data_IF_975958025048
#
_entry.id   IF_975958025048
#
_cell.length_a   1.000
_cell.length_b   1.000
_cell.length_c   1.000
_cell.angle_alpha   90.00
_cell.angle_beta   90.00
_cell.angle_gamma   90.00
#
_symmetry.space_group_name_H-M   'P 1'
#
loop_
_entity.id
_entity.type
_entity.pdbx_description
1 polymer ?
#
# COMPACT_ATOMS: atom_id res chain seq x y z
N UNK A 1 -16.07 -10.63 -22.94
CA UNK A 1 -16.89 -9.94 -22.98
C UNK A 1 -17.81 -11.36 -21.59
N UNK A 2 -17.51 -12.86 -21.84
CA UNK A 2 -18.03 -13.48 -20.88
C UNK A 2 -17.29 -13.20 -19.64
N UNK A 3 -15.87 -13.30 -18.97
CA UNK A 3 -15.22 -13.09 -17.87
C UNK A 3 -15.39 -11.89 -17.32
N UNK A 4 -15.95 -10.72 -17.91
CA UNK A 4 -16.17 -9.37 -17.46
C UNK A 4 -17.91 -9.25 -17.14
N UNK A 5 -18.67 -9.89 -17.47
CA UNK A 5 -19.90 -10.04 -17.13
C UNK A 5 -20.01 -11.20 -15.89
N UNK A 6 -19.08 -12.44 -15.70
CA UNK A 6 -18.70 -13.17 -14.27
C UNK A 6 -18.34 -12.33 -13.43
N UNK A 7 -17.37 -11.53 -13.82
CA UNK A 7 -16.74 -10.84 -12.59
C UNK A 7 -17.56 -9.94 -11.89
N UNK A 8 -18.16 -8.94 -12.61
CA UNK A 8 -19.42 -7.96 -12.86
C UNK A 8 -20.27 -8.80 -11.81
N UNK A 9 -20.86 -10.05 -11.48
CA UNK A 9 -22.09 -10.66 -10.95
C UNK A 9 -21.71 -10.73 -10.07
N UNK A 10 -20.29 -11.88 -10.21
CA UNK A 10 -19.53 -12.03 -8.92
C UNK A 10 -19.37 -11.32 -7.39
N UNK A 11 -19.20 -10.05 -8.09
CA UNK A 11 -18.86 -8.96 -7.53
C UNK A 11 -20.12 -8.24 -6.28
N UNK A 12 -20.85 -8.21 -7.30
CA UNK A 12 -22.74 -8.14 -6.71
C UNK A 12 -22.81 -8.82 -5.32
N UNK A 13 -22.47 -10.13 -6.13
CA UNK A 13 -22.84 -10.98 -4.97
C UNK A 13 -22.13 -11.11 -3.98
N UNK A 14 -20.84 -11.18 -3.72
CA UNK A 14 -20.03 -10.90 -2.94
C UNK A 14 -20.13 -9.51 -2.08
N UNK A 15 -20.57 -8.71 -2.60
CA UNK A 15 -20.98 -7.41 -2.38
C UNK A 15 -22.11 -7.39 -0.98
N UNK A 16 -23.51 -8.08 -1.37
CA UNK A 16 -24.61 -8.19 -0.87
C UNK A 16 -24.37 -9.25 0.30
N UNK A 17 -23.62 -10.42 0.25
CA UNK A 17 -23.35 -11.21 1.17
C UNK A 17 -22.22 -10.35 2.08
N UNK A 18 -21.54 -10.31 1.88
CA UNK A 18 -20.76 -9.09 2.74
C UNK A 18 -21.22 -8.17 3.69
N UNK A 19 -22.11 -7.33 2.69
CA UNK A 19 -23.17 -6.62 3.57
C UNK A 19 -24.00 -7.10 4.82
N UNK A 20 -24.59 -7.81 4.14
CA UNK A 20 -25.42 -8.68 5.27
C UNK A 20 -24.65 -9.47 6.13
N UNK A 21 -23.86 -10.23 6.01
CA UNK A 21 -23.21 -10.89 6.89
C UNK A 21 -22.86 -9.42 8.16
N UNK A 22 -21.90 -8.31 7.99
CA UNK A 22 -21.94 -7.07 8.54
C UNK A 22 -22.97 -6.65 9.26
N UNK A 23 -23.92 -6.07 8.79
CA UNK A 23 -25.46 -6.19 9.33
C UNK A 23 -25.91 -6.50 10.56
N UNK A 24 -25.79 -8.38 10.01
CA UNK A 24 -26.26 -8.97 10.90
C UNK A 24 -25.16 -9.15 12.13
N UNK A 25 -24.09 -9.11 11.90
CA UNK A 25 -23.46 -9.10 13.19
C UNK A 25 -22.88 -7.68 14.41
N UNK A 26 -23.33 -6.40 13.07
CA UNK A 26 -23.45 -5.17 13.93
C UNK A 26 -24.77 -5.43 15.02
N UNK A 27 -26.05 -5.71 14.52
CA UNK A 27 -27.09 -5.84 15.46
C UNK A 27 -27.29 -7.05 16.24
N UNK A 28 -26.45 -8.29 15.95
CA UNK A 28 -26.30 -9.33 17.47
C UNK A 28 -24.93 -8.39 18.51
N UNK A 29 -24.65 -7.17 18.32
CA UNK A 29 -23.62 -7.05 19.28
C UNK A 29 -23.87 -6.20 20.36
N UNK A 30 -23.28 -6.29 21.55
CA UNK A 30 -23.51 -5.83 23.17
C UNK A 30 -23.10 -4.08 22.93
N UNK A 31 -24.19 -3.86 24.18
CA UNK A 31 -24.16 -2.32 24.13
C UNK A 31 -22.69 -1.60 24.11
N UNK A 32 -21.91 -2.38 24.96
CA UNK A 32 -20.51 -2.43 24.89
C UNK A 32 -19.50 -1.67 23.86
N UNK A 33 -20.26 -2.71 22.61
CA UNK A 33 -19.15 -2.36 21.62
C UNK A 33 -19.84 -1.11 20.93
N UNK A 34 -20.80 -0.15 20.93
CA UNK A 34 -21.32 1.28 20.57
C UNK A 34 -21.29 1.54 21.92
N UNK A 35 -20.88 1.53 22.63
CA UNK A 35 -20.41 2.74 23.46
C UNK A 35 -18.69 3.32 23.11
N UNK A 36 -18.13 1.58 22.65
CA UNK A 36 -16.25 1.82 22.46
C UNK A 36 -16.01 2.51 21.01
N UNK A 37 -17.35 2.13 20.31
CA UNK A 37 -17.09 2.22 18.81
C UNK A 37 -17.44 3.62 18.23
N UNK A 38 -17.02 4.96 18.21
CA UNK A 38 -17.83 5.84 17.68
C UNK A 38 -18.77 5.56 16.52
N UNK A 39 -19.90 6.15 16.22
CA UNK A 39 -20.78 6.29 15.42
C UNK A 39 -20.37 6.24 13.94
N UNK A 40 -19.41 7.43 13.42
CA UNK A 40 -18.91 7.78 12.83
C UNK A 40 -17.83 6.92 12.07
N UNK A 41 -17.04 5.63 12.62
CA UNK A 41 -16.60 4.74 12.38
C UNK A 41 -17.39 3.33 11.22
N UNK A 42 -18.64 3.48 12.44
CA UNK A 42 -19.43 2.49 11.68
C UNK A 42 -20.27 3.41 10.30
N UNK A 43 -20.72 4.35 10.25
CA UNK A 43 -21.33 4.31 8.88
C UNK A 43 -20.16 5.00 8.22
N UNK A 44 -18.70 4.93 8.28
CA UNK A 44 -17.66 4.97 7.40
C UNK A 44 -17.24 3.39 7.20
N UNK A 45 -17.53 2.65 7.58
CA UNK A 45 -17.45 1.45 7.33
C UNK A 45 -18.77 0.95 6.26
N UNK A 46 -19.75 0.73 6.52
CA UNK A 46 -21.06 1.01 5.45
C UNK A 46 -20.75 1.25 4.16
N UNK A 47 -20.91 3.00 4.48
CA UNK A 47 -20.87 3.70 2.91
C UNK A 47 -19.46 3.54 2.50
N UNK A 48 -18.47 3.90 2.96
CA UNK A 48 -17.04 3.93 2.28
C UNK A 48 -16.74 2.39 1.92
N UNK A 49 -16.38 1.74 3.01
CA UNK A 49 -15.78 0.05 2.93
C UNK A 49 -16.91 -0.38 2.13
N UNK A 50 -18.31 -0.76 1.98
CA UNK A 50 -19.00 -1.41 0.86
C UNK A 50 -18.62 -0.45 -0.31
N UNK A 51 -18.75 0.70 -0.44
CA UNK A 51 -18.40 1.53 -2.18
C UNK A 51 -17.18 0.87 -2.35
N UNK A 52 -16.24 0.60 -1.77
CA UNK A 52 -15.04 0.22 -2.45
C UNK A 52 -15.21 -1.28 -2.78
N UNK A 53 -15.80 -2.43 -1.73
CA UNK A 53 -15.94 -3.46 -2.06
C UNK A 53 -17.09 -3.61 -3.46
N UNK A 54 -17.87 -2.96 -3.46
CA UNK A 54 -18.68 -2.78 -4.90
C UNK A 54 -18.19 -1.97 -6.01
N UNK A 55 -17.56 -0.88 -6.54
CA UNK A 55 -16.90 -0.42 -7.05
C UNK A 55 -15.09 -0.60 -7.63
N UNK A 56 -14.26 -0.88 -6.62
CA UNK A 56 -12.98 -0.72 -6.78
C UNK A 56 -12.56 -2.15 -7.14
N UNK A 57 -13.12 -3.36 -5.78
CA UNK A 57 -12.68 -4.44 -5.83
C UNK A 57 -12.83 -5.41 -7.80
N UNK A 58 -14.39 -5.18 -8.07
CA UNK A 58 -14.48 -5.81 -9.18
C UNK A 58 -13.44 -5.16 -10.14
N UNK A 59 -13.31 -3.53 -10.19
CA UNK A 59 -12.27 -3.22 -11.10
C UNK A 59 -11.12 -3.59 -11.16
N UNK A 60 -10.44 -3.72 -9.96
CA UNK A 60 -9.15 -4.34 -9.94
C UNK A 60 -9.13 -5.85 -10.39
N UNK A 61 -9.97 -6.77 -10.45
CA UNK A 61 -9.88 -8.04 -10.54
C UNK A 61 -10.04 -8.09 -12.09
N UNK A 62 -10.93 -7.66 -12.74
CA UNK A 62 -10.65 -7.36 -14.10
C UNK A 62 -9.93 -6.65 -14.87
N UNK A 63 -9.06 -5.69 -13.95
CA UNK A 63 -7.41 -4.89 -14.80
C UNK A 63 -6.51 -6.74 -14.32
N UNK A 64 -6.35 -7.33 -13.42
CA UNK A 64 -5.49 -8.22 -13.37
C UNK A 64 -5.52 -8.95 -14.03
N UNK A 65 -7.22 -9.87 -14.45
CA UNK A 65 -7.09 -10.96 -15.37
C UNK A 65 -6.57 -10.64 -16.67
N UNK A 66 -7.07 -9.40 -17.07
CA UNK A 66 -6.71 -8.92 -18.51
C UNK A 66 -5.47 -8.57 -18.48
N UNK A 67 -4.68 -8.22 -17.51
CA UNK A 67 -2.91 -8.30 -17.65
C UNK A 67 -2.40 -9.73 -18.13
N UNK A 68 -3.19 -10.84 -16.85
CA UNK A 68 -2.99 -12.29 -16.87
C UNK A 68 -2.78 -12.75 -18.18
N UNK A 69 -3.65 -12.18 -19.24
CA UNK A 69 -4.07 -13.10 -20.32
C UNK A 69 -3.56 -12.70 -21.33
N UNK A 70 -3.25 -11.40 -21.27
CA UNK A 70 -2.30 -10.45 -22.29
C UNK A 70 -0.93 -11.50 -22.45
N UNK A 71 -0.36 -11.18 -20.93
CA UNK A 71 1.41 -11.63 -20.72
C UNK A 71 0.96 -13.38 -21.00
N UNK A 72 -0.15 -14.14 -20.49
CA UNK A 72 -0.21 -15.94 -21.29
C UNK A 72 -0.58 -15.68 -22.67
N UNK A 73 -1.35 -14.71 -23.18
CA UNK A 73 -1.40 -15.01 -24.62
C UNK A 73 -0.07 -14.44 -25.19
N UNK A 74 0.47 -13.47 -24.86
CA UNK A 74 2.00 -12.88 -25.82
C UNK A 74 2.93 -14.00 -25.41
N UNK A 75 2.87 -14.50 -24.04
CA UNK A 75 4.09 -16.28 -23.85
C UNK A 75 3.35 -16.89 -25.03
N UNK A 76 2.58 -17.61 -24.88
CA UNK A 76 2.16 -18.85 -26.20
C UNK A 76 2.63 -18.23 -27.37
N UNK A 77 2.42 -17.03 -27.81
CA UNK A 77 2.55 -16.83 -29.32
C UNK A 77 3.84 -16.98 -29.36
N UNK A 78 4.81 -16.21 -28.46
CA UNK A 78 6.28 -16.48 -28.45
C UNK A 78 6.84 -17.70 -28.66
N UNK A 79 5.86 -18.93 -28.28
CA UNK A 79 6.00 -19.72 -27.61
C UNK A 79 6.36 -20.60 -28.98
N UNK A 80 4.86 -20.43 -29.68
CA UNK A 80 4.76 -21.10 -30.82
C UNK A 80 4.92 -20.50 -31.76
N UNK A 81 5.54 -19.16 -31.98
CA UNK A 81 5.99 -18.98 -33.08
C UNK A 81 7.61 -18.77 -33.37
N UNK A 82 8.50 -19.29 -32.02
CA UNK A 82 9.65 -19.71 -31.90
C UNK A 82 10.16 -20.10 -30.63
N UNK A 83 10.23 -21.86 -31.00
CA UNK A 83 10.63 -22.44 -30.00
C UNK A 83 11.25 -22.73 -29.20
N UNK A 84 12.63 -22.31 -30.07
CA UNK A 84 13.82 -22.55 -30.09
C UNK A 84 14.03 -21.39 -28.68
N UNK A 85 13.48 -20.11 -28.57
CA UNK A 85 13.47 -19.52 -27.20
C UNK A 85 13.45 -19.83 -26.23
N UNK A 86 12.27 -20.86 -26.14
CA UNK A 86 11.99 -21.57 -25.07
C UNK A 86 13.07 -22.65 -24.10
N UNK A 87 13.90 -23.16 -24.88
CA UNK A 87 15.21 -23.68 -24.26
C UNK A 87 16.13 -22.88 -23.36
N UNK A 88 16.11 -21.08 -23.72
CA UNK A 88 16.65 -19.93 -23.22
C UNK A 88 16.18 -19.38 -21.70
N UNK A 89 14.60 -18.95 -22.52
CA UNK A 89 14.10 -18.81 -20.96
C UNK A 89 14.40 -19.34 -19.80
N UNK A 90 14.58 -20.46 -19.37
CA UNK A 90 14.30 -21.17 -18.17
C UNK A 90 15.76 -20.75 -17.71
N UNK A 91 16.94 -20.72 -18.22
CA UNK A 91 18.15 -20.16 -17.72
C UNK A 91 18.33 -18.72 -17.38
N UNK A 92 17.56 -18.00 -18.12
CA UNK A 92 17.66 -16.29 -17.97
C UNK A 92 16.58 -16.07 -16.79
N UNK A 93 15.44 -16.82 -16.71
CA UNK A 93 14.40 -16.63 -15.96
C UNK A 93 15.36 -16.80 -14.30
N UNK A 94 15.99 -18.01 -14.29
CA UNK A 94 16.55 -18.34 -13.08
C UNK A 94 18.20 -16.98 -12.36
N UNK A 95 18.31 -16.35 -13.59
CA UNK A 95 19.40 -15.45 -13.54
C UNK A 95 18.41 -14.14 -13.20
N UNK A 96 17.56 -13.73 -13.82
CA UNK A 96 16.56 -12.80 -12.98
C UNK A 96 15.98 -12.98 -11.70
N UNK A 97 15.83 -14.48 -11.58
CA UNK A 97 15.39 -14.72 -9.93
C UNK A 97 15.94 -14.47 -9.05
N UNK A 98 17.52 -14.70 -9.33
CA UNK A 98 18.04 -14.79 -8.56
C UNK A 98 19.03 -12.83 -8.31
N UNK A 99 19.03 -12.39 -9.37
CA UNK A 99 18.99 -10.86 -9.23
C UNK A 99 17.99 -10.05 -8.75
N UNK A 100 16.49 -10.11 -9.04
CA UNK A 100 15.65 -10.06 -8.50
C UNK A 100 15.45 -10.26 -7.10
N UNK A 101 16.14 -11.31 -6.43
CA UNK A 101 15.76 -11.68 -4.97
C UNK A 101 16.78 -11.24 -4.22
N UNK A 102 18.10 -10.52 -4.83
CA UNK A 102 18.84 -10.04 -4.11
C UNK A 102 18.76 -8.47 -4.31
N UNK A 103 18.14 -7.84 -5.26
CA UNK A 103 17.92 -6.63 -5.24
C UNK A 103 16.60 -6.15 -4.51
N UNK A 104 15.85 -7.19 -3.98
CA UNK A 104 14.67 -6.79 -3.49
C UNK A 104 14.87 -7.03 -2.12
N UNK A 105 15.96 -7.93 -1.66
CA UNK A 105 16.53 -8.25 -0.46
C UNK A 105 16.86 -6.48 0.17
N UNK A 106 18.07 -5.92 -0.78
CA UNK A 106 18.71 -4.70 -0.46
C UNK A 106 17.47 -3.31 -0.26
N UNK A 107 16.48 -3.45 -1.93
CA UNK A 107 15.78 -2.10 -2.02
C UNK A 107 14.82 -2.52 -0.35
N UNK A 108 14.19 -3.13 -0.05
CA UNK A 108 13.50 -3.55 1.76
C UNK A 108 14.49 -3.13 2.59
N UNK A 109 15.62 -3.45 2.50
CA UNK A 109 16.12 -2.44 3.62
C UNK A 109 16.59 -1.23 3.67
N UNK A 110 16.61 -0.79 2.15
CA UNK A 110 17.03 0.55 2.09
C UNK A 110 15.63 1.51 2.51
N UNK A 111 14.28 1.28 2.16
CA UNK A 111 13.07 1.53 1.90
C UNK A 111 12.51 1.75 3.64
N UNK A 112 12.98 0.28 4.65
CA UNK A 112 12.78 0.53 5.78
C UNK A 112 13.50 1.75 6.47
N UNK A 113 14.84 2.09 6.38
CA UNK A 113 16.24 2.52 6.73
C UNK A 113 15.83 4.32 6.68
N UNK A 114 14.68 4.33 5.13
CA UNK A 114 14.23 5.35 4.81
C UNK A 114 12.78 5.75 5.38
N UNK A 115 12.39 4.73 5.83
CA UNK A 115 10.59 5.30 6.88
C UNK A 115 10.90 4.86 7.89
N UNK A 116 12.41 4.70 8.52
CA UNK A 116 13.10 4.75 10.19
C UNK A 116 13.00 6.07 10.44
N UNK A 117 14.40 6.77 9.47
CA UNK A 117 14.75 8.02 9.34
C UNK A 117 13.71 8.93 9.07
N UNK A 118 12.88 9.04 8.79
CA UNK A 118 12.01 9.95 8.30
C UNK A 118 10.39 10.15 9.57
N UNK A 119 10.55 9.12 10.42
CA UNK A 119 9.54 9.24 11.94
C UNK A 119 9.91 10.25 12.79
N UNK A 120 11.40 10.36 13.03
CA UNK A 120 11.58 11.38 13.88
C UNK A 120 11.38 12.98 14.19
N UNK A 121 11.53 13.03 12.49
CA UNK A 121 10.81 14.45 11.88
C UNK A 121 9.23 14.69 12.04
N UNK A 122 8.61 14.16 11.68
CA UNK A 122 7.24 13.66 11.77
C UNK A 122 7.13 13.85 13.02
N UNK A 123 7.44 13.53 14.41
CA UNK A 123 7.35 13.14 15.69
C UNK A 123 7.50 14.97 16.31
N UNK A 124 8.68 15.24 15.83
CA UNK A 124 9.48 16.23 16.23
C UNK A 124 8.34 17.83 15.85
N UNK A 125 8.36 17.54 14.75
CA UNK A 125 7.02 18.53 14.20
C UNK A 125 5.70 18.36 14.95
N UNK A 126 5.06 17.85 14.95
CA UNK A 126 4.11 17.42 15.90
C UNK A 126 4.15 17.76 17.04
N UNK A 127 4.74 17.21 18.13
CA UNK A 127 5.48 18.14 19.03
C UNK A 127 5.49 19.61 19.35
N UNK A 128 5.98 20.17 18.18
CA UNK A 128 6.17 21.43 17.96
C UNK A 128 4.92 22.36 17.69
N UNK A 129 4.24 21.73 17.31
CA UNK A 129 2.55 22.21 16.91
C UNK A 129 1.73 21.73 17.98
N UNK A 130 1.65 20.91 18.65
CA UNK A 130 0.82 20.85 20.41
C UNK A 130 1.65 21.34 21.07
N UNK A 131 2.86 21.97 21.67
CA UNK A 131 3.99 22.79 21.91
C UNK A 131 4.04 24.16 21.71
N UNK A 132 3.31 24.57 20.64
CA UNK A 132 3.78 26.04 20.00
C UNK A 132 3.71 27.21 20.92
N UNK A 133 2.63 27.32 21.50
CA UNK A 133 2.36 28.53 22.92
C UNK A 133 3.47 28.68 23.88
N UNK A 134 3.57 27.89 24.28
CA UNK A 134 4.95 26.98 25.41
C UNK A 134 5.75 27.54 24.90
N UNK A 135 6.73 26.99 23.58
CA UNK A 135 7.96 27.67 23.05
C UNK A 135 8.04 28.89 23.03
N UNK A 136 6.73 29.15 22.47
CA UNK A 136 6.36 31.02 21.98
C UNK A 136 6.85 31.51 23.46
N UNK A 137 6.36 31.35 24.35
CA UNK A 137 6.03 32.15 25.91
C UNK A 137 7.41 31.79 26.80
N UNK A 138 8.13 30.54 26.20
CA UNK A 138 9.74 30.30 26.77
C UNK A 138 10.60 31.02 25.69
N UNK A 139 10.35 31.77 24.46
CA UNK A 139 11.14 32.16 23.88
C UNK A 139 12.20 31.51 23.67
N UNK A 140 12.06 29.89 23.20
CA UNK A 140 13.32 29.10 22.97
C UNK A 140 12.80 27.83 21.27
N UNK A 141 12.62 28.98 20.86
CA UNK A 141 12.69 28.54 18.84
C UNK A 141 13.46 28.63 18.26
N UNK A 142 14.42 29.24 18.56
CA UNK A 142 16.30 28.89 17.99
C UNK A 142 16.12 27.10 18.13
N UNK A 143 16.18 27.25 19.31
CA UNK A 143 16.71 26.08 19.87
C UNK A 143 15.63 24.32 19.05
N UNK A 144 14.58 24.85 19.11
CA UNK A 144 13.81 23.89 18.41
C UNK A 144 13.64 23.87 16.69
N UNK A 145 14.10 25.13 16.17
CA UNK A 145 14.73 25.37 14.67
C UNK A 145 15.71 24.19 14.41
N UNK A 146 16.86 24.39 15.17
CA UNK A 146 18.19 23.78 15.39
C UNK A 146 18.18 22.44 15.20
N UNK A 147 17.27 21.85 16.18
CA UNK A 147 16.99 20.47 16.76
C UNK A 147 15.92 19.68 15.36
N UNK A 148 15.27 20.90 14.39
CA UNK A 148 14.51 20.16 13.39
C UNK A 148 15.47 20.36 12.20
N UNK A 149 16.45 20.72 12.03
CA UNK A 149 17.63 21.00 10.82
C UNK A 149 18.24 19.69 10.86
N UNK A 150 19.01 19.39 12.11
CA UNK A 150 19.62 17.95 12.42
C UNK A 150 18.98 16.78 12.61
N UNK A 151 17.41 16.93 12.60
CA UNK A 151 16.76 15.87 12.19
C UNK A 151 16.43 15.43 10.67
N UNK A 152 16.69 16.76 10.29
CA UNK A 152 16.59 16.39 8.66
C UNK A 152 17.63 15.92 8.24
N UNK A 153 19.11 16.43 8.22
CA UNK A 153 20.03 16.33 7.54
C UNK A 153 20.39 14.87 7.75
N UNK A 154 20.07 14.52 8.64
CA UNK A 154 20.27 12.89 9.38
C UNK A 154 19.16 12.09 8.25
N UNK A 155 18.17 12.83 8.09
CA UNK A 155 17.15 11.69 7.21
C UNK A 155 17.66 11.91 5.54
N UNK A 156 17.90 13.46 5.53
CA UNK A 156 19.16 13.63 3.99
C UNK A 156 20.07 12.25 3.69
N UNK A 157 20.87 12.46 4.39
CA UNK A 157 22.29 11.41 4.87
C UNK A 157 21.51 9.96 4.28
N UNK A 158 20.35 9.20 5.11
CA UNK A 158 19.60 7.97 4.46
C UNK A 158 19.65 8.32 3.07
N UNK A 159 18.57 9.36 2.89
CA UNK A 159 17.77 9.13 1.52
C UNK A 159 18.70 9.41 -0.11
N UNK A 160 19.65 9.62 0.63
CA UNK A 160 20.74 11.02 -0.62
C UNK A 160 21.06 8.62 -1.32
N UNK A 161 21.67 8.20 -0.55
CA UNK A 161 22.37 6.97 -1.16
C UNK A 161 21.17 6.24 -2.10
N UNK A 162 19.81 5.88 -1.21
CA UNK A 162 18.47 5.70 -1.59
C UNK A 162 18.80 5.90 -3.00
N UNK A 163 18.54 7.02 -3.50
CA UNK A 163 18.50 7.79 -4.55
C UNK A 163 19.11 7.72 -5.78
N UNK A 164 20.54 7.51 -5.65
CA UNK A 164 21.61 7.23 -6.25
C UNK A 164 22.07 5.83 -6.41
N UNK A 165 21.58 4.95 -5.28
CA UNK A 165 21.11 3.04 -6.31
C UNK A 165 19.99 3.07 -6.94
N UNK A 166 19.20 3.97 -6.88
CA UNK A 166 17.93 3.47 -8.02
C UNK A 166 18.03 4.19 -9.27
N UNK A 167 19.14 5.10 -9.89
CA UNK A 167 19.56 5.36 -10.93
C UNK A 167 20.46 4.36 -11.84
#
# INVERSE_FOLDING_TARGET
>A
FCYSVAVSVGGILASRYLHQTMLYNVLRSPMSFFERTPSGNLVNRFAKETDTIDSVIPSIIKMFMGSMFNVLGSCAVILIATPLVAIIIPPLGLLYFFVQRFYVASSRQLKRLESVSRSPVYTHFNETLLGTSVIRAFGEQQRFIKESDGRVDHNQTAYFPSIVANR
#
